data_IF_361994921432
#
_entry.id   IF_361994921432
#
_cell.length_a   1.000
_cell.length_b   1.000
_cell.length_c   1.000
_cell.angle_alpha   90.00
_cell.angle_beta   90.00
_cell.angle_gamma   90.00
#
_symmetry.space_group_name_H-M   'P 1'
#
loop_
_entity.id
_entity.type
_entity.pdbx_description
1 polymer ?
#
# COMPACT_ATOMS: atom_id res chain seq x y z
N UNK A 1 3.88 15.23 7.99
CA UNK A 1 4.88 16.28 8.17
C UNK A 1 5.54 16.40 6.84
N UNK A 2 6.51 17.56 6.46
CA UNK A 2 6.93 17.86 5.51
C UNK A 2 8.10 16.77 5.06
N UNK A 3 8.42 16.36 3.86
CA UNK A 3 9.27 15.59 3.67
C UNK A 3 10.88 16.70 3.79
N UNK A 4 12.02 15.76 4.57
CA UNK A 4 12.96 16.47 4.99
C UNK A 4 13.88 17.54 3.39
N UNK A 5 14.57 18.50 3.23
CA UNK A 5 14.70 19.10 2.07
C UNK A 5 16.33 19.07 2.09
N UNK A 6 16.90 18.42 3.31
CA UNK A 6 18.51 18.66 3.64
C UNK A 6 18.98 17.56 4.08
N UNK A 7 20.07 16.95 3.79
CA UNK A 7 20.42 15.85 4.23
C UNK A 7 20.75 15.45 5.98
N UNK A 8 21.25 16.53 6.67
CA UNK A 8 21.38 17.07 7.77
C UNK A 8 20.50 16.92 8.81
N UNK A 9 18.53 17.25 8.05
CA UNK A 9 17.40 16.76 8.57
C UNK A 9 17.19 15.75 8.14
N UNK A 10 17.29 14.43 7.35
CA UNK A 10 17.08 13.16 7.30
C UNK A 10 17.99 12.45 8.38
N UNK A 11 19.24 12.53 8.60
CA UNK A 11 20.27 12.43 9.34
C UNK A 11 19.96 12.43 11.20
N UNK A 12 19.57 13.94 11.11
CA UNK A 12 18.99 13.92 12.63
C UNK A 12 17.43 12.95 13.24
N UNK A 13 16.82 12.78 11.96
CA UNK A 13 15.35 11.86 11.95
C UNK A 13 16.15 10.42 12.43
N UNK A 14 17.09 9.86 11.09
CA UNK A 14 17.90 8.44 11.58
C UNK A 14 18.23 8.76 12.99
N UNK A 15 18.93 9.51 13.36
CA UNK A 15 19.52 9.87 14.88
C UNK A 15 18.25 9.41 15.77
N UNK A 16 17.36 10.08 15.63
CA UNK A 16 16.07 10.04 16.19
C UNK A 16 15.59 8.84 16.54
N UNK A 17 15.46 7.93 15.59
CA UNK A 17 15.10 6.45 15.61
C UNK A 17 15.55 5.71 16.23
N UNK A 18 17.50 5.87 16.00
CA UNK A 18 18.41 5.07 16.19
C UNK A 18 18.21 5.41 17.91
N UNK A 19 18.21 6.13 18.34
CA UNK A 19 18.12 6.46 19.70
C UNK A 19 16.74 6.31 20.66
N UNK A 20 15.48 6.20 20.03
CA UNK A 20 14.54 5.58 20.49
C UNK A 20 14.38 3.66 20.22
N UNK A 21 14.95 3.35 19.89
CA UNK A 21 15.37 2.27 19.61
C UNK A 21 14.81 1.30 18.33
N UNK A 22 14.37 2.44 17.05
CA UNK A 22 13.88 2.15 15.61
C UNK A 22 14.77 1.84 14.95
N UNK A 23 14.78 0.70 14.15
CA UNK A 23 15.52 0.47 13.22
C UNK A 23 14.99 1.45 12.02
N UNK A 24 16.12 2.12 11.71
CA UNK A 24 16.18 2.97 10.83
C UNK A 24 16.30 2.70 8.86
N UNK A 25 16.34 1.37 9.40
CA UNK A 25 16.32 0.75 7.62
C UNK A 25 15.87 -0.69 7.87
N UNK A 26 14.23 -0.58 7.67
CA UNK A 26 13.10 -1.64 8.04
C UNK A 26 13.60 -2.38 7.00
N UNK A 27 13.46 -4.08 7.18
CA UNK A 27 13.81 -5.05 6.10
C UNK A 27 12.58 -4.82 5.18
N UNK A 28 12.11 -5.37 4.00
CA UNK A 28 11.18 -5.15 2.85
C UNK A 28 9.95 -6.08 4.11
N UNK A 29 8.78 -5.50 3.83
CA UNK A 29 7.79 -5.94 4.46
C UNK A 29 7.20 -6.92 3.19
N UNK A 30 7.45 -8.02 3.33
CA UNK A 30 6.52 -9.49 2.17
C UNK A 30 5.31 -8.64 2.14
N UNK A 31 5.17 -9.34 0.71
CA UNK A 31 3.75 -8.88 0.23
C UNK A 31 2.64 -9.54 0.90
N UNK A 32 1.74 -8.81 1.23
CA UNK A 32 0.36 -8.87 2.11
C UNK A 32 -0.53 -10.38 1.25
N UNK A 33 -0.33 -11.57 1.72
CA UNK A 33 -1.28 -12.39 0.82
C UNK A 33 -2.80 -11.45 0.90
N UNK A 34 -3.42 -11.24 1.84
CA UNK A 34 -4.39 -10.16 1.71
C UNK A 34 -4.48 -9.12 0.93
N UNK A 35 -3.49 -8.24 0.33
CA UNK A 35 -3.69 -7.39 -0.57
C UNK A 35 -3.92 -8.01 -1.91
N UNK A 36 -3.24 -9.62 -2.31
CA UNK A 36 -3.56 -10.13 -3.75
C UNK A 36 -5.05 -10.99 -3.34
N UNK A 37 -5.65 -11.00 -2.31
CA UNK A 37 -6.57 -11.84 -2.34
C UNK A 37 -7.90 -10.81 -2.63
N UNK A 38 -7.58 -9.29 -1.75
CA UNK A 38 -8.49 -8.27 -1.94
C UNK A 38 -8.29 -8.24 -3.29
N UNK A 39 -7.31 -8.01 -4.09
CA UNK A 39 -7.29 -7.32 -5.97
C UNK A 39 -7.81 -8.43 -6.47
N UNK A 40 -7.85 -9.40 -6.40
CA UNK A 40 -8.53 -10.64 -6.94
C UNK A 40 -10.00 -10.87 -7.16
N UNK A 41 -10.97 -10.74 -5.51
CA UNK A 41 -12.34 -10.21 -5.25
C UNK A 41 -12.69 -9.11 -5.85
N UNK A 42 -11.69 -8.14 -5.81
CA UNK A 42 -11.98 -6.90 -6.43
C UNK A 42 -12.47 -7.02 -7.94
N UNK A 43 -11.36 -7.21 -8.51
CA UNK A 43 -11.27 -7.66 -10.31
C UNK A 43 -12.46 -8.51 -10.57
N UNK A 44 -13.10 -9.68 -9.55
CA UNK A 44 -14.19 -10.51 -10.39
C UNK A 44 -15.63 -9.30 -10.39
N UNK A 45 -15.43 -8.65 -8.69
CA UNK A 45 -16.56 -8.32 -8.70
C UNK A 45 -16.97 -6.79 -9.32
N UNK A 46 -16.14 -6.44 -10.12
CA UNK A 46 -16.15 -5.53 -11.19
C UNK A 46 -16.88 -6.34 -12.85
N UNK A 47 -15.90 -7.48 -13.05
CA UNK A 47 -16.71 -8.14 -13.93
C UNK A 47 -18.04 -8.79 -13.80
N UNK A 48 -18.46 -9.53 -13.07
CA UNK A 48 -19.75 -9.97 -12.34
C UNK A 48 -20.81 -8.50 -12.56
N UNK A 49 -20.25 -6.99 -12.39
CA UNK A 49 -21.00 -6.31 -12.34
C UNK A 49 -21.61 -5.68 -13.66
N UNK A 50 -20.13 -5.86 -14.33
CA UNK A 50 -20.47 -5.38 -15.62
C UNK A 50 -21.30 -6.57 -16.44
N UNK A 51 -20.73 -7.51 -16.70
CA UNK A 51 -21.31 -8.47 -17.00
C UNK A 51 -23.28 -8.86 -16.73
N UNK A 52 -23.68 -8.60 -15.45
CA UNK A 52 -24.65 -8.14 -15.28
C UNK A 52 -25.64 -7.02 -15.91
N UNK A 53 -24.99 -5.97 -15.82
CA UNK A 53 -25.47 -4.79 -16.94
C UNK A 53 -25.94 -5.19 -17.71
N UNK A 54 -24.80 -6.14 -18.76
CA UNK A 54 -25.27 -6.30 -20.14
C UNK A 54 -26.31 -6.80 -20.34
N UNK A 55 -25.99 -8.08 -19.37
CA UNK A 55 -27.36 -9.05 -19.95
C UNK A 55 -28.91 -8.20 -19.16
N UNK A 56 -28.87 -7.19 -18.22
CA UNK A 56 -30.50 -6.82 -17.84
C UNK A 56 -30.09 -5.42 -18.69
N UNK A 57 -29.50 -4.69 -20.16
CA UNK A 57 -29.70 -4.05 -21.16
C UNK A 57 -30.09 -4.87 -22.07
N UNK A 58 -30.11 -6.11 -22.50
CA UNK A 58 -30.15 -7.25 -23.58
C UNK A 58 -31.65 -7.95 -23.46
N UNK A 59 -32.28 -8.00 -22.30
CA UNK A 59 -33.26 -8.45 -21.57
C UNK A 59 -34.26 -7.39 -21.93
#
# INVERSE_FOLDING_TARGET
MEPPETIEEELAIIAEAIDAGIDPFPPKKEPSGWAKAALGWFMIIIMVSWVSQLLYRSL
#
